data_IF_041176156001
#
_entry.id   IF_041176156001
#
_cell.length_a   1.000
_cell.length_b   1.000
_cell.length_c   1.000
_cell.angle_alpha   90.00
_cell.angle_beta   90.00
_cell.angle_gamma   90.00
#
_symmetry.space_group_name_H-M   'P 1'
#
loop_
_entity.id
_entity.type
_entity.pdbx_description
1 polymer ?
#
# COMPACT_ATOMS: atom_id res chain seq x y z
N UNK A 1 4.97 13.15 19.98
CA UNK A 1 5.79 13.82 19.33
C UNK A 1 4.45 14.40 17.98
N UNK A 2 4.69 15.85 17.57
CA UNK A 2 3.71 16.23 16.54
C UNK A 2 4.30 15.76 15.15
N UNK A 3 3.17 14.76 14.47
CA UNK A 3 3.46 14.78 12.95
C UNK A 3 3.01 16.12 11.97
N UNK A 4 3.74 16.42 11.30
CA UNK A 4 3.34 17.70 9.92
C UNK A 4 2.44 16.78 9.46
N UNK A 5 1.18 17.34 9.24
CA UNK A 5 0.16 17.03 8.61
C UNK A 5 0.10 17.99 7.11
N UNK A 6 0.34 17.50 5.73
CA UNK A 6 0.86 17.59 4.67
C UNK A 6 -1.41 17.84 3.87
N UNK A 7 -2.15 18.93 3.59
CA UNK A 7 -3.31 18.90 2.94
C UNK A 7 -3.20 19.66 1.39
N UNK A 8 -4.40 18.46 0.96
CA UNK A 8 -4.19 18.98 -0.52
C UNK A 8 -5.45 19.74 -0.83
N UNK A 9 -5.69 20.99 -1.43
CA UNK A 9 -6.98 21.56 -1.84
C UNK A 9 -7.49 21.36 -3.29
N UNK A 10 -8.52 20.26 -3.22
CA UNK A 10 -8.95 20.07 -4.32
C UNK A 10 -9.39 21.39 -5.18
N UNK A 11 -9.56 22.55 -4.45
CA UNK A 11 -10.04 23.91 -5.21
C UNK A 11 -8.78 24.36 -6.53
N UNK A 12 -7.24 23.60 -6.61
CA UNK A 12 -6.22 23.95 -7.07
C UNK A 12 -6.35 23.35 -8.31
N UNK A 13 -7.32 22.47 -8.14
CA UNK A 13 -6.55 21.04 -9.17
C UNK A 13 -7.05 21.67 -10.71
N UNK A 14 -7.76 22.61 -10.97
CA UNK A 14 -8.05 23.23 -12.25
C UNK A 14 -7.02 23.74 -13.21
N UNK A 15 -5.92 23.45 -12.58
CA UNK A 15 -4.76 24.48 -13.41
C UNK A 15 -4.01 22.86 -13.72
N UNK A 16 -3.50 21.88 -13.41
CA UNK A 16 -2.70 20.53 -13.18
C UNK A 16 -3.16 19.60 -12.73
N UNK A 17 -5.05 19.06 -12.65
CA UNK A 17 -4.96 18.03 -12.56
C UNK A 17 -4.70 17.28 -10.80
N UNK A 18 -5.42 16.39 -11.03
CA UNK A 18 -5.48 16.14 -8.96
C UNK A 18 -4.20 15.15 -8.78
N UNK A 19 -3.54 14.29 -9.84
CA UNK A 19 -2.31 13.51 -9.73
C UNK A 19 -1.22 14.01 -9.73
N UNK A 20 -0.95 15.45 -10.29
CA UNK A 20 0.38 16.46 -10.35
C UNK A 20 0.30 17.01 -8.45
N UNK A 21 -1.46 17.33 -8.57
CA UNK A 21 -1.69 17.85 -7.11
C UNK A 21 -0.93 16.81 -6.04
N UNK A 22 -1.46 15.65 -5.97
CA UNK A 22 -0.80 14.52 -5.19
C UNK A 22 0.69 14.36 -5.06
N UNK A 23 1.52 14.01 -6.15
CA UNK A 23 2.90 14.31 -6.40
C UNK A 23 3.35 15.29 -5.58
N UNK A 24 3.10 16.62 -5.89
CA UNK A 24 3.52 17.89 -5.00
C UNK A 24 3.34 17.60 -2.93
N UNK A 25 2.14 16.41 -3.12
CA UNK A 25 1.79 16.34 -1.69
C UNK A 25 2.97 15.54 -1.38
N UNK A 26 3.07 14.54 -1.74
CA UNK A 26 4.54 13.49 -1.52
C UNK A 26 5.47 13.70 -1.42
N UNK A 27 6.28 14.47 -2.69
CA UNK A 27 7.27 15.54 -2.06
C UNK A 27 7.10 16.58 -1.38
N UNK A 28 6.59 17.04 -1.05
CA UNK A 28 6.51 18.00 0.01
C UNK A 28 6.40 16.90 1.69
N UNK A 29 5.75 15.95 1.79
CA UNK A 29 5.70 14.61 3.07
C UNK A 29 6.87 14.11 3.04
N UNK A 30 7.91 14.33 2.18
CA UNK A 30 9.68 13.84 2.20
C UNK A 30 9.43 12.20 1.66
N UNK A 31 8.61 11.55 0.70
CA UNK A 31 8.56 10.45 0.34
C UNK A 31 9.70 9.88 -0.48
N UNK A 32 10.52 10.83 -1.48
CA UNK A 32 11.45 10.80 -1.94
C UNK A 32 12.91 10.36 -1.11
N UNK A 33 12.65 10.91 0.14
CA UNK A 33 14.09 10.31 1.38
C UNK A 33 13.83 9.01 2.21
N UNK A 34 13.11 8.30 1.41
CA UNK A 34 12.63 7.02 2.17
C UNK A 34 12.55 5.84 1.03
N UNK A 35 12.84 6.33 -0.17
CA UNK A 35 12.82 5.45 -1.32
C UNK A 35 14.39 5.34 -1.67
N UNK A 36 15.38 3.84 -1.75
CA UNK A 36 15.86 3.97 -2.24
C UNK A 36 16.68 3.06 -3.48
N UNK A 37 17.03 3.17 -4.42
CA UNK A 37 17.27 2.17 -5.49
C UNK A 37 17.04 0.84 -5.06
N UNK A 38 16.47 0.24 -6.07
CA UNK A 38 16.14 -1.02 -5.98
C UNK A 38 15.32 -1.93 -4.85
N UNK A 39 15.11 -0.60 -3.62
CA UNK A 39 14.26 -0.93 -2.82
C UNK A 39 13.24 -2.07 -3.40
N UNK A 40 12.80 -3.06 -2.84
CA UNK A 40 11.34 -3.36 -2.90
C UNK A 40 10.03 -2.73 -1.95
N UNK A 41 9.54 -1.88 -2.14
CA UNK A 41 8.35 -0.99 -1.61
C UNK A 41 7.30 -1.94 -1.52
N UNK A 42 6.83 -1.28 -0.32
CA UNK A 42 5.33 -2.29 0.12
C UNK A 42 4.33 -1.03 -0.07
N UNK A 43 3.53 -0.93 -0.79
CA UNK A 43 2.27 0.01 -1.05
C UNK A 43 1.16 -0.53 -0.04
N UNK A 44 0.99 -0.28 1.44
CA UNK A 44 -0.17 -1.15 1.42
C UNK A 44 -1.55 -0.32 1.75
N UNK A 45 -2.34 -1.01 1.27
CA UNK A 45 -3.70 -0.56 1.04
C UNK A 45 -4.90 -1.44 1.68
N UNK A 46 -6.05 -0.90 1.82
CA UNK A 46 -7.63 -1.33 1.72
C UNK A 46 -7.90 -1.76 0.30
N UNK A 47 -8.44 -3.12 0.08
CA UNK A 47 -8.61 -3.62 -1.57
C UNK A 47 -10.11 -2.87 -1.31
N UNK A 48 -11.07 -3.42 -0.15
CA UNK A 48 -12.18 -3.33 0.17
C UNK A 48 -12.58 -5.03 -0.01
N UNK A 49 -13.60 -5.29 0.10
CA UNK A 49 -14.90 -6.23 -0.57
C UNK A 49 -15.37 -6.33 -1.76
N UNK A 50 -15.74 -7.08 -2.79
CA UNK A 50 -16.55 -6.37 -3.86
C UNK A 50 -17.73 -5.84 -3.55
N UNK A 51 -17.93 -5.02 -4.74
CA UNK A 51 -19.24 -4.47 -4.41
C UNK A 51 -19.30 -3.16 -3.71
N UNK A 52 -18.12 -3.34 -2.69
CA UNK A 52 -17.99 -1.76 -2.02
C UNK A 52 -17.52 -0.80 -2.74
N UNK A 53 -17.70 0.61 -2.76
CA UNK A 53 -16.77 2.11 -3.07
C UNK A 53 -15.93 2.42 -2.15
N UNK A 54 -15.74 1.78 -0.84
CA UNK A 54 -15.00 2.47 0.09
C UNK A 54 -13.51 2.15 -0.09
N UNK A 55 -13.22 2.03 -0.90
CA UNK A 55 -11.67 2.08 -1.32
C UNK A 55 -10.86 3.31 -1.82
N UNK A 56 -9.62 3.46 -1.88
CA UNK A 56 -8.90 4.47 -2.10
C UNK A 56 -9.37 4.14 -3.99
N UNK A 57 -8.96 5.51 -4.63
CA UNK A 57 -9.55 5.71 -6.16
C UNK A 57 -8.06 5.45 -6.75
N UNK A 58 -8.30 3.95 -7.58
CA UNK A 58 -6.53 3.51 -8.38
C UNK A 58 -5.96 4.51 -9.17
N UNK A 59 -6.21 5.65 -9.71
CA UNK A 59 -5.21 6.66 -9.83
C UNK A 59 -4.58 7.17 -8.71
N UNK A 60 -4.76 7.45 -8.04
CA UNK A 60 -4.33 7.62 -6.67
C UNK A 60 -3.24 6.82 -6.58
N UNK A 61 -3.16 5.36 -6.45
CA UNK A 61 -2.31 4.33 -6.25
C UNK A 61 -0.90 4.20 -7.33
N UNK A 62 -2.02 4.66 -8.47
CA UNK A 62 -1.07 4.91 -9.36
C UNK A 62 -0.42 5.72 -9.67
N UNK A 63 -0.82 6.66 -9.05
CA UNK A 63 0.54 7.96 -8.47
C UNK A 63 1.52 7.99 -7.95
N UNK A 64 1.04 7.20 -6.61
CA UNK A 64 2.01 6.75 -5.73
C UNK A 64 3.15 5.28 -6.88
N UNK A 65 2.82 4.44 -6.99
CA UNK A 65 3.27 3.80 -8.02
C UNK A 65 4.19 4.07 -8.91
N UNK A 66 4.01 5.16 -9.54
CA UNK A 66 4.84 5.47 -10.64
C UNK A 66 5.69 6.82 -9.99
N UNK A 67 5.74 7.08 -8.72
CA UNK A 67 6.51 8.02 -8.12
C UNK A 67 7.87 7.12 -7.28
N UNK A 68 7.19 5.47 -6.93
CA UNK A 68 8.67 4.56 -5.86
C UNK A 68 9.16 4.22 -7.06
N UNK A 69 8.80 4.33 -8.34
CA UNK A 69 9.24 3.64 -9.73
C UNK A 69 10.50 4.66 -10.24
N UNK A 70 9.86 5.95 -10.32
CA UNK A 70 10.90 6.85 -10.74
C UNK A 70 11.72 7.35 -9.40
N UNK A 71 12.23 7.21 -8.34
CA UNK A 71 13.09 7.36 -7.29
C UNK A 71 13.79 5.79 -7.45
N UNK A 72 13.22 4.75 -8.29
CA UNK A 72 14.71 3.85 -8.55
C UNK A 72 13.92 2.25 -7.83
N UNK A 73 12.89 2.44 -6.90
CA UNK A 73 12.48 1.43 -5.83
C UNK A 73 11.59 0.54 -6.98
N UNK A 74 10.75 -0.39 -6.48
CA UNK A 74 10.11 -1.66 -6.82
C UNK A 74 9.04 -2.14 -6.62
N UNK A 75 7.68 -1.34 -6.49
CA UNK A 75 6.54 -1.14 -5.87
C UNK A 75 6.17 -2.52 -6.20
N UNK A 76 5.11 -3.18 -4.76
CA UNK A 76 4.10 -3.87 -5.26
C UNK A 76 2.86 -3.85 -4.23
N UNK A 77 1.77 -4.15 -4.56
CA UNK A 77 0.42 -3.72 -3.99
C UNK A 77 0.10 -4.51 -2.49
N UNK A 78 -0.02 -4.26 -1.59
CA UNK A 78 -0.54 -5.66 -0.60
C UNK A 78 -1.38 -5.14 0.33
N UNK A 79 -2.46 -6.39 0.70
CA UNK A 79 -3.36 -6.09 1.83
C UNK A 79 -2.92 -7.39 2.36
N UNK A 80 -3.78 -7.40 3.75
CA UNK A 80 -3.79 -9.01 4.37
C UNK A 80 -5.20 -9.64 4.35
N UNK A 81 -4.88 -10.79 4.35
CA UNK A 81 -6.53 -11.51 4.80
C UNK A 81 -6.97 -11.21 5.95
N UNK A 82 -8.57 -11.29 5.98
CA UNK A 82 -9.33 -11.14 7.05
C UNK A 82 -9.78 -12.50 7.24
N UNK A 83 -10.20 -12.56 9.02
CA UNK A 83 -11.02 -13.63 9.69
C UNK A 83 -12.74 -13.16 9.12
N UNK A 84 -12.99 -12.53 8.43
CA UNK A 84 -14.33 -12.76 8.17
C UNK A 84 -14.70 -13.12 7.04
N UNK A 85 -15.77 -13.49 6.42
CA UNK A 85 -16.27 -14.29 5.47
C UNK A 85 -16.25 -13.25 4.24
N UNK A 86 -15.96 -13.41 3.38
CA UNK A 86 -15.93 -12.43 1.85
C UNK A 86 -14.60 -12.95 1.29
N UNK A 87 -14.00 -12.62 0.15
CA UNK A 87 -13.57 -12.37 -0.98
C UNK A 87 -12.06 -12.71 -0.26
N UNK A 88 -11.79 -11.90 1.18
CA UNK A 88 -10.78 -11.42 1.82
C UNK A 88 -9.67 -12.57 2.46
N UNK A 89 -10.78 -14.07 2.84
CA UNK A 89 -10.43 -14.98 3.51
C UNK A 89 -9.41 -15.28 3.50
N UNK A 90 -8.48 -15.33 2.15
CA UNK A 90 -7.47 -16.52 1.38
C UNK A 90 -6.94 -15.57 0.58
N UNK A 91 -5.70 -15.70 0.24
CA UNK A 91 -4.73 -15.16 -0.67
C UNK A 91 -5.39 -14.58 -2.18
N UNK A 92 -5.42 -16.02 -3.05
CA UNK A 92 -6.48 -16.10 -3.90
C UNK A 92 -7.38 -15.44 -4.20
N UNK A 93 -8.42 -15.17 -3.15
CA UNK A 93 -9.73 -14.46 -3.68
C UNK A 93 -9.52 -13.09 -3.46
N UNK A 94 -8.43 -13.01 -2.10
CA UNK A 94 -8.03 -11.78 -2.09
C UNK A 94 -7.19 -10.50 -3.13
N UNK A 95 -6.54 -11.40 -4.41
CA UNK A 95 -5.57 -10.63 -5.70
C UNK A 95 -7.17 -11.02 -6.31
N UNK A 96 -8.23 -11.63 -6.11
CA UNK A 96 -9.21 -11.90 -7.11
C UNK A 96 -9.73 -9.79 -7.02
N UNK A 97 -9.91 -10.15 -5.51
CA UNK A 97 -11.09 -8.67 -5.02
C UNK A 97 -10.20 -7.44 -5.33
N UNK A 98 -8.92 -7.65 -5.45
CA UNK A 98 -7.99 -6.41 -5.32
C UNK A 98 -7.94 -6.33 -7.28
N UNK A 99 -8.15 -7.13 -7.55
CA UNK A 99 -8.43 -6.97 -9.25
C UNK A 99 -9.74 -6.24 -9.96
N UNK A 100 -10.59 -6.92 -9.46
CA UNK A 100 -11.92 -6.58 -10.04
C UNK A 100 -12.11 -4.73 -9.21
N UNK A 101 -11.32 -4.45 -8.34
CA UNK A 101 -11.53 -3.02 -8.17
C UNK A 101 -10.15 -2.21 -8.37
N UNK A 102 -9.58 -2.49 -9.70
CA UNK A 102 -8.62 -2.39 -10.30
C UNK A 102 -7.26 -2.01 -9.90
N UNK A 103 -6.98 -2.93 -8.58
CA UNK A 103 -5.72 -3.21 -7.76
C UNK A 103 -4.87 -4.01 -8.76
N UNK A 104 -4.20 -4.08 -9.80
CA UNK A 104 -3.65 -4.67 -10.68
C UNK A 104 -2.49 -4.21 -11.06
N UNK A 105 -1.25 -4.88 -11.82
CA UNK A 105 -0.09 -4.52 -12.42
C UNK A 105 -0.45 -3.99 -13.60
N UNK A 106 -1.49 -4.30 -14.30
CA UNK A 106 -2.21 -3.23 -15.46
C UNK A 106 -2.38 -2.55 -15.16
N UNK A 107 -3.12 -1.97 -14.11
CA UNK A 107 -3.81 -0.55 -13.65
C UNK A 107 -3.32 0.09 -13.20
N UNK A 108 -2.33 -0.08 -11.82
CA UNK A 108 -1.85 0.37 -11.26
C UNK A 108 0.05 0.57 -11.73
N UNK A 109 0.77 -0.50 -12.66
CA UNK A 109 2.07 -0.59 -13.05
C UNK A 109 2.52 -1.32 -11.89
N UNK A 110 2.70 -2.12 -10.72
CA UNK A 110 2.53 -2.93 -9.67
C UNK A 110 1.86 -3.69 -9.61
N UNK A 111 2.35 -5.15 -9.14
CA UNK A 111 1.67 -6.47 -9.27
C UNK A 111 0.84 -6.64 -7.29
N UNK A 112 -0.54 -7.02 -7.63
CA UNK A 112 -0.68 -7.13 -5.57
C UNK A 112 -0.10 -8.94 -5.24
N UNK A 113 0.58 -8.26 -4.34
CA UNK A 113 1.05 -9.65 -3.35
C UNK A 113 0.45 -9.58 -1.83
N UNK A 114 -0.57 -10.94 -1.70
CA UNK A 114 -1.04 -10.94 -0.30
C UNK A 114 -0.08 -10.85 0.77
N UNK A 115 0.02 -9.90 1.94
CA UNK A 115 1.13 -9.88 3.12
C UNK A 115 1.25 -11.08 3.51
N UNK A 116 0.41 -11.84 3.97
CA UNK A 116 0.47 -12.89 4.92
C UNK A 116 -0.16 -14.53 4.10
N UNK A 117 -0.01 -14.15 2.81
CA UNK A 117 0.50 -15.65 2.00
C UNK A 117 -0.68 -15.79 1.46
N UNK A 118 -1.03 -17.44 1.27
CA UNK A 118 -2.64 -17.91 0.35
C UNK A 118 -3.47 -18.59 1.63
N UNK A 119 -2.88 -18.67 2.28
CA UNK A 119 -4.00 -18.68 3.95
C UNK A 119 -3.95 -18.18 5.01
N UNK A 120 -3.50 -16.92 5.07
CA UNK A 120 -3.27 -15.86 6.12
C UNK A 120 -2.10 -15.92 7.40
N UNK A 121 -1.69 -17.39 7.04
CA UNK A 121 -0.92 -17.96 8.04
C UNK A 121 1.25 -17.53 7.43
N UNK A 122 1.46 -16.61 6.60
CA UNK A 122 2.55 -16.33 6.75
C UNK A 122 2.98 -15.22 7.20
N UNK A 123 3.69 -15.38 8.42
CA UNK A 123 3.90 -14.32 9.09
C UNK A 123 5.46 -13.91 10.07
N UNK A 124 6.04 -13.36 10.12
CA UNK A 124 7.07 -13.38 10.95
C UNK A 124 6.89 -12.97 12.44
N UNK A 125 7.68 -13.36 13.43
CA UNK A 125 7.71 -13.08 15.09
C UNK A 125 8.64 -11.65 14.76
N UNK A 126 8.44 -10.50 15.38
CA UNK A 126 9.08 -9.36 15.92
C UNK A 126 9.10 -9.31 17.61
N UNK A 127 10.07 -8.60 17.89
CA UNK A 127 10.04 -7.84 19.30
C UNK A 127 8.74 -6.93 19.54
N UNK A 128 7.96 -6.58 20.50
CA UNK A 128 6.99 -5.56 20.83
C UNK A 128 7.89 -4.57 20.91
N UNK A 129 7.17 -3.62 20.25
CA UNK A 129 7.88 -2.20 20.46
C UNK A 129 7.43 -1.36 21.89
N UNK A 130 6.31 -1.77 22.77
CA UNK A 130 5.97 -1.89 24.08
C UNK A 130 6.71 -3.25 25.02
N UNK A 131 7.28 -2.21 25.75
CA UNK A 131 8.38 -2.62 26.84
C UNK A 131 7.35 -4.22 27.62
N UNK A 132 7.25 -4.96 27.87
CA UNK A 132 6.18 -5.86 28.59
C UNK A 132 5.28 -6.84 27.68
N UNK A 133 5.64 -6.06 26.51
CA UNK A 133 4.43 -6.81 25.67
C UNK A 133 4.94 -7.99 24.98
N UNK A 134 4.14 -8.88 24.97
CA UNK A 134 5.19 -10.42 24.46
C UNK A 134 5.31 -10.04 22.81
N UNK A 135 6.07 -10.59 22.04
CA UNK A 135 6.84 -10.40 20.55
C UNK A 135 5.18 -10.42 19.70
N UNK A 136 5.34 -9.99 18.80
CA UNK A 136 4.11 -10.15 17.99
C UNK A 136 4.05 -10.41 16.21
N UNK A 137 3.29 -10.79 15.80
CA UNK A 137 3.41 -11.23 14.55
C UNK A 137 3.01 -10.33 13.27
N UNK A 138 3.83 -10.31 12.46
CA UNK A 138 3.78 -9.20 11.27
C UNK A 138 3.87 -10.10 10.02
N UNK A 139 2.65 -9.42 9.03
CA UNK A 139 2.73 -10.48 8.04
C UNK A 139 3.66 -10.22 7.47
N UNK A 140 4.44 -11.47 6.67
CA UNK A 140 5.95 -11.64 6.08
C UNK A 140 6.49 -11.01 5.01
N UNK A 141 5.69 -10.80 3.98
CA UNK A 141 6.05 -9.81 2.90
C UNK A 141 6.03 -8.58 3.71
N UNK A 142 4.78 -7.77 4.38
CA UNK A 142 6.24 -6.58 4.58
C UNK A 142 6.87 -6.71 5.61
N UNK A 143 7.22 -7.63 6.00
CA UNK A 143 8.22 -8.04 7.18
C UNK A 143 9.47 -7.57 6.30
N UNK A 144 9.64 -8.29 5.53
CA UNK A 144 10.22 -8.39 4.09
C UNK A 144 10.64 -7.37 2.91
N UNK A 145 9.99 -6.45 3.32
CA UNK A 145 10.10 -5.28 1.94
C UNK A 145 10.92 -4.17 2.50
N UNK A 146 12.00 -3.51 1.79
CA UNK A 146 12.88 -2.81 2.56
C UNK A 146 12.16 -1.27 2.41
N UNK A 147 10.92 -0.86 2.17
CA UNK A 147 9.96 0.39 2.39
C UNK A 147 9.09 0.18 2.49
N UNK A 148 7.92 0.57 3.55
CA UNK A 148 6.85 0.85 3.45
C UNK A 148 6.08 2.07 3.26
N UNK A 149 5.02 2.34 2.41
CA UNK A 149 4.28 3.46 1.81
C UNK A 149 2.87 2.85 2.38
#
# INVERSE_FOLDING_TARGET
MASPVHLLSLTQSRRKGIPALLERLLEAAGLPGHIAEGDITALKLHVGEPGNTAYIRPPFVETVAAMVKRLGGRPFLTDTTTLYTGLRRNGLDLIRAAELHGFSSISIGAPFIPADGLKGDEAVTVPSPVEGNPPVHLAAALAKADALV
#
